data_IF_298444165225
#
_entry.id   IF_298444165225
#
_cell.length_a   1.000
_cell.length_b   1.000
_cell.length_c   1.000
_cell.angle_alpha   90.00
_cell.angle_beta   90.00
_cell.angle_gamma   90.00
#
_symmetry.space_group_name_H-M   'P 1'
#
loop_
_entity.id
_entity.type
_entity.pdbx_description
1 polymer ?
#
# COMPACT_ATOMS: atom_id res chain seq x y z
N UNK A 1 20.20 54.72 61.22
CA UNK A 1 19.04 53.40 61.16
C UNK A 1 20.17 52.34 60.84
N UNK A 2 20.56 51.64 61.17
CA UNK A 2 21.83 50.26 61.81
C UNK A 2 22.33 49.57 60.56
N UNK A 3 23.11 49.71 60.22
CA UNK A 3 23.85 48.79 59.32
C UNK A 3 23.62 46.89 59.79
N UNK A 4 23.34 45.87 59.01
CA UNK A 4 23.37 44.71 59.26
C UNK A 4 24.20 44.04 57.74
N UNK A 5 25.20 43.62 58.37
CA UNK A 5 26.19 42.24 57.58
C UNK A 5 25.18 41.39 57.59
N UNK A 6 25.71 40.48 56.68
CA UNK A 6 25.30 38.77 56.55
C UNK A 6 25.88 38.30 55.52
N UNK A 7 27.19 37.90 55.74
CA UNK A 7 27.60 36.37 56.21
C UNK A 7 27.98 36.08 54.49
N UNK A 8 28.88 35.74 54.37
CA UNK A 8 29.55 34.46 52.82
C UNK A 8 29.01 33.06 53.78
N UNK A 9 28.08 32.87 52.18
CA UNK A 9 28.27 31.37 52.28
C UNK A 9 28.67 30.58 51.10
N UNK A 10 29.86 30.22 51.44
CA UNK A 10 30.94 29.28 50.71
C UNK A 10 30.25 28.04 50.20
N UNK A 11 29.37 27.76 49.12
CA UNK A 11 29.02 26.76 48.80
C UNK A 11 29.94 25.88 47.76
N UNK A 12 30.52 25.28 48.17
CA UNK A 12 31.67 24.02 47.06
C UNK A 12 30.67 23.22 46.43
N UNK A 13 30.48 23.94 45.39
CA UNK A 13 29.91 22.57 44.09
C UNK A 13 31.31 21.84 43.83
N UNK A 14 31.02 20.10 44.46
CA UNK A 14 31.72 19.44 44.17
C UNK A 14 31.44 18.90 42.44
N UNK A 15 32.48 19.12 41.60
CA UNK A 15 31.90 18.34 40.35
C UNK A 15 32.23 16.67 40.36
N UNK A 16 31.08 16.59 40.40
CA UNK A 16 30.73 15.20 40.03
C UNK A 16 30.78 14.73 38.37
N UNK A 17 32.41 14.28 38.16
CA UNK A 17 32.65 13.62 36.61
C UNK A 17 30.81 13.02 36.19
N UNK A 18 30.25 13.28 35.73
CA UNK A 18 28.90 12.90 35.10
C UNK A 18 29.64 12.05 34.28
N UNK A 19 29.91 10.69 33.86
CA UNK A 19 30.18 9.74 33.24
C UNK A 19 29.25 10.43 31.35
N UNK A 20 30.53 10.35 30.69
CA UNK A 20 30.04 10.57 29.60
C UNK A 20 28.97 9.99 28.73
N UNK A 21 27.30 9.94 28.96
CA UNK A 21 26.88 8.85 27.87
C UNK A 21 27.66 8.23 26.98
N UNK A 22 27.43 6.95 27.02
CA UNK A 22 28.23 5.76 26.38
C UNK A 22 27.92 6.13 24.95
N UNK A 23 29.01 6.31 23.79
CA UNK A 23 28.61 6.79 22.59
C UNK A 23 27.43 5.84 22.11
N UNK A 24 25.97 6.61 21.88
CA UNK A 24 25.56 5.77 21.01
C UNK A 24 25.57 5.28 20.08
N UNK A 25 25.80 4.02 19.91
CA UNK A 25 26.69 3.05 19.16
C UNK A 25 25.90 3.81 17.88
N UNK A 26 26.44 4.59 17.41
CA UNK A 26 25.99 5.18 15.88
C UNK A 26 25.61 3.63 15.03
N UNK A 27 24.32 3.23 14.70
CA UNK A 27 23.74 2.26 14.14
C UNK A 27 23.58 3.18 12.88
N UNK A 28 24.66 3.63 12.19
CA UNK A 28 25.29 4.00 10.85
C UNK A 28 25.72 2.89 10.33
N UNK A 29 25.28 1.38 10.65
CA UNK A 29 25.42 0.25 9.56
C UNK A 29 24.34 0.54 8.25
N UNK A 30 24.63 1.14 7.88
CA UNK A 30 24.21 1.89 6.36
C UNK A 30 22.96 0.46 5.96
N UNK A 31 22.26 0.78 6.00
CA UNK A 31 20.94 -0.43 5.43
C UNK A 31 21.34 -0.44 3.74
N UNK A 32 22.07 -1.24 3.55
CA UNK A 32 23.18 -1.39 2.23
C UNK A 32 22.99 -2.99 1.75
N UNK A 33 22.56 -3.93 2.68
CA UNK A 33 22.76 -4.81 2.23
C UNK A 33 21.06 -5.64 2.43
N UNK A 34 19.91 -5.40 1.48
CA UNK A 34 19.19 -6.59 1.68
C UNK A 34 19.40 -7.65 2.39
N UNK A 35 19.20 -7.86 3.75
CA UNK A 35 19.80 -9.47 4.02
C UNK A 35 18.47 -10.08 4.39
N UNK A 36 18.05 -11.01 4.20
CA UNK A 36 16.92 -11.97 4.15
C UNK A 36 16.49 -11.59 5.85
N UNK A 37 14.81 -10.70 5.97
CA UNK A 37 14.80 -11.13 7.13
C UNK A 37 13.85 -12.18 7.69
N UNK A 38 14.05 -12.51 9.03
CA UNK A 38 12.75 -13.95 9.12
C UNK A 38 11.85 -13.66 9.33
N UNK A 39 10.99 -14.44 9.52
CA UNK A 39 9.40 -14.06 10.23
C UNK A 39 9.65 -13.45 11.33
N UNK A 40 10.40 -13.61 12.81
CA UNK A 40 10.00 -13.47 13.90
C UNK A 40 10.95 -11.79 13.94
N UNK A 41 11.75 -11.69 12.94
CA UNK A 41 12.63 -10.38 12.69
C UNK A 41 11.67 -9.18 12.38
N UNK A 42 11.04 -9.39 11.10
CA UNK A 42 9.62 -8.87 10.59
C UNK A 42 8.34 -8.05 11.17
N UNK A 43 8.02 -9.31 12.03
CA UNK A 43 7.03 -8.97 13.08
C UNK A 43 7.57 -7.82 14.51
N UNK A 44 8.52 -8.35 14.40
CA UNK A 44 9.24 -7.20 15.45
C UNK A 44 9.84 -5.78 14.57
N UNK A 45 9.77 -5.96 13.71
CA UNK A 45 10.23 -4.28 12.84
C UNK A 45 8.61 -4.06 12.69
N UNK A 46 7.36 -4.93 12.06
CA UNK A 46 6.22 -4.05 11.92
C UNK A 46 6.22 -3.48 13.57
N UNK A 47 5.81 -4.04 14.78
CA UNK A 47 5.44 -3.27 16.00
C UNK A 47 6.14 -2.45 16.49
N UNK A 48 8.13 -2.24 15.99
CA UNK A 48 8.27 -1.13 16.14
C UNK A 48 7.91 0.00 15.42
N UNK A 49 7.68 -0.58 14.14
CA UNK A 49 6.86 0.76 13.32
C UNK A 49 5.80 0.86 13.20
N UNK A 50 5.00 0.35 14.19
CA UNK A 50 3.82 0.80 14.88
C UNK A 50 3.75 2.17 15.66
N UNK A 51 5.04 1.43 16.42
CA UNK A 51 5.89 2.53 17.82
C UNK A 51 6.37 3.47 17.21
N UNK A 52 6.22 4.27 15.99
CA UNK A 52 6.41 5.68 15.31
C UNK A 52 8.57 4.92 14.79
N UNK A 53 8.71 3.98 14.59
CA UNK A 53 9.86 3.36 14.19
C UNK A 53 9.98 3.67 12.60
N UNK A 54 10.99 4.30 12.11
CA UNK A 54 11.14 4.05 10.87
C UNK A 54 11.66 2.90 9.82
N UNK A 55 12.99 2.21 10.70
CA UNK A 55 13.34 0.99 10.06
C UNK A 55 12.86 0.04 8.95
N UNK A 56 11.19 -0.17 9.61
CA UNK A 56 10.36 -1.08 8.48
C UNK A 56 10.40 -0.17 7.05
N UNK A 57 10.37 0.85 6.87
CA UNK A 57 9.95 1.36 5.68
C UNK A 57 11.18 1.71 4.98
N UNK A 58 12.70 1.28 5.54
CA UNK A 58 13.72 1.68 5.16
C UNK A 58 14.60 0.66 4.13
N UNK A 59 14.02 -1.11 4.94
CA UNK A 59 14.08 -2.31 4.61
C UNK A 59 13.17 -2.69 3.41
N UNK A 60 11.69 -1.88 4.04
CA UNK A 60 10.57 -2.83 2.82
C UNK A 60 11.11 -2.88 1.62
N UNK A 61 11.80 -2.46 1.01
CA UNK A 61 11.65 -2.58 -0.39
C UNK A 61 13.38 -4.03 -1.10
N UNK A 62 13.76 -4.40 0.79
CA UNK A 62 14.40 -5.22 0.64
C UNK A 62 13.71 -6.42 0.97
N UNK A 63 12.51 -6.75 1.25
CA UNK A 63 11.30 -7.71 1.94
C UNK A 63 11.67 -8.50 0.22
N UNK A 64 11.04 -9.94 0.66
CA UNK A 64 10.66 -10.48 -0.45
C UNK A 64 8.95 -10.15 -0.70
N UNK A 65 8.48 -10.63 -1.79
CA UNK A 65 7.43 -9.53 -2.24
C UNK A 65 6.11 -10.40 -1.63
N UNK A 66 6.04 -11.79 -1.10
CA UNK A 66 5.49 -12.44 0.14
C UNK A 66 5.53 -11.54 1.65
N UNK A 67 6.52 -11.16 1.92
CA UNK A 67 7.28 -10.17 2.97
C UNK A 67 6.30 -9.05 2.77
N UNK A 68 6.76 -8.22 1.50
CA UNK A 68 6.02 -7.09 1.43
C UNK A 68 4.88 -6.88 1.50
N UNK A 69 3.63 -8.04 1.05
CA UNK A 69 2.62 -8.61 1.36
C UNK A 69 1.70 -8.39 2.60
N UNK A 70 2.97 -9.47 3.46
CA UNK A 70 2.02 -9.69 4.17
C UNK A 70 2.41 -8.20 5.32
N UNK A 71 3.61 -7.20 5.09
CA UNK A 71 3.52 -6.07 5.65
C UNK A 71 2.28 -5.26 5.23
N UNK A 72 1.38 -5.21 4.35
CA UNK A 72 0.68 -4.39 3.68
C UNK A 72 -0.66 -4.80 4.29
N UNK A 73 -0.51 -5.91 4.31
CA UNK A 73 -1.84 -6.76 4.71
C UNK A 73 -2.23 -6.62 5.95
N UNK A 74 -0.89 -7.00 7.37
CA UNK A 74 -0.85 -7.05 9.06
C UNK A 74 -0.63 -5.98 9.21
N UNK A 75 0.27 -4.61 8.45
CA UNK A 75 0.00 -3.80 9.18
C UNK A 75 -0.71 -2.32 9.03
N UNK A 76 -2.03 -2.78 8.56
CA UNK A 76 -3.07 -2.20 8.72
C UNK A 76 -3.04 -0.98 9.42
N UNK A 77 -2.68 -1.02 10.68
CA UNK A 77 -3.07 -0.28 11.82
C UNK A 77 -1.52 0.98 12.34
N UNK A 78 -0.74 0.67 10.94
CA UNK A 78 0.38 1.69 11.01
C UNK A 78 0.38 2.44 9.50
N UNK A 79 -0.21 1.59 8.78
CA UNK A 79 -0.01 2.48 7.37
C UNK A 79 -1.41 3.08 7.08
N UNK A 80 -0.90 5.07 6.93
CA UNK A 80 -1.85 5.81 6.31
C UNK A 80 -1.95 5.99 4.65
N UNK A 81 -3.39 6.27 4.37
CA UNK A 81 -3.23 5.59 3.26
C UNK A 81 -3.87 7.45 2.85
N UNK A 82 -3.45 7.57 1.48
CA UNK A 82 -3.56 9.30 1.04
C UNK A 82 -4.07 8.93 -0.62
N UNK A 83 -5.21 9.23 -0.93
CA UNK A 83 -5.66 9.54 -2.23
C UNK A 83 -4.56 10.01 -3.20
N UNK A 84 -4.11 9.47 -4.24
CA UNK A 84 -3.47 10.27 -5.53
C UNK A 84 -4.21 11.04 -6.44
N UNK A 85 -4.10 12.16 -6.77
CA UNK A 85 -4.91 13.05 -7.60
C UNK A 85 -4.15 12.43 -9.00
N UNK A 86 -5.16 11.73 -9.77
CA UNK A 86 -4.40 11.42 -11.29
C UNK A 86 -4.59 12.64 -12.22
N UNK A 87 -6.02 13.62 -11.61
CA UNK A 87 -6.72 14.21 -12.50
C UNK A 87 -5.27 15.43 -13.59
N UNK A 88 -4.55 15.83 -13.05
CA UNK A 88 -3.41 16.57 -13.18
C UNK A 88 -2.46 16.48 -14.15
N UNK A 89 -2.03 16.99 -15.17
CA UNK A 89 -1.13 16.74 -16.10
C UNK A 89 0.46 16.54 -15.42
N UNK A 90 0.54 16.65 -14.55
CA UNK A 90 1.74 16.23 -13.72
C UNK A 90 1.93 14.99 -13.50
N UNK A 91 0.70 14.73 -13.15
CA UNK A 91 0.58 12.91 -13.35
C UNK A 91 -0.05 12.40 -14.64
N UNK A 92 0.49 12.69 -15.95
CA UNK A 92 -0.14 12.37 -17.01
C UNK A 92 0.88 10.84 -17.37
N UNK A 93 2.40 10.90 -16.61
CA UNK A 93 2.83 9.97 -17.02
C UNK A 93 3.08 8.59 -16.38
N UNK A 94 2.72 8.91 -14.65
CA UNK A 94 2.31 8.11 -13.52
C UNK A 94 1.29 7.38 -14.39
N UNK A 95 -0.15 7.96 -14.58
CA UNK A 95 -1.55 7.45 -14.95
C UNK A 95 -1.58 6.40 -16.06
N UNK A 96 -0.51 7.14 -16.89
CA UNK A 96 -0.19 6.32 -18.16
C UNK A 96 0.64 5.24 -18.23
N UNK A 97 1.39 4.64 -16.60
CA UNK A 97 1.74 3.76 -16.17
C UNK A 97 1.05 2.41 -16.10
N UNK A 98 0.23 3.50 -14.98
CA UNK A 98 -0.58 2.29 -14.26
C UNK A 98 -1.72 1.72 -15.09
N UNK A 99 -2.28 2.83 -16.49
CA UNK A 99 -3.09 2.49 -17.38
C UNK A 99 -2.68 0.90 -18.27
N UNK A 100 -0.85 0.94 -18.71
CA UNK A 100 -0.44 0.03 -18.89
C UNK A 100 -0.58 -1.57 -17.91
N UNK A 101 -0.95 -1.92 -17.07
CA UNK A 101 -1.20 -2.68 -16.02
C UNK A 101 -2.43 -2.96 -16.10
N UNK A 102 -3.53 -1.93 -16.27
CA UNK A 102 -5.47 -2.06 -15.89
C UNK A 102 -5.27 -3.05 -17.35
N UNK A 103 -4.79 -2.00 -18.28
CA UNK A 103 -4.82 -2.91 -19.71
C UNK A 103 -4.24 -4.51 -20.06
N UNK A 104 -3.41 -4.69 -18.74
CA UNK A 104 -2.59 -5.98 -19.14
C UNK A 104 -3.48 -7.07 -18.06
N UNK A 105 -3.87 -6.62 -17.16
CA UNK A 105 -4.74 -7.07 -15.72
C UNK A 105 -6.05 -7.03 -17.10
N UNK A 106 -6.84 -6.45 -17.64
CA UNK A 106 -8.34 -6.72 -18.13
C UNK A 106 -7.69 -7.15 -19.47
N UNK A 107 -6.82 -7.77 -20.73
CA UNK A 107 -6.34 -8.71 -21.30
C UNK A 107 -6.71 -9.92 -20.70
N UNK A 108 -6.36 -10.34 -19.62
CA UNK A 108 -6.18 -11.76 -18.92
C UNK A 108 -7.83 -11.93 -18.68
N UNK A 109 -8.54 -11.14 -18.30
CA UNK A 109 -10.34 -11.08 -18.06
C UNK A 109 -10.56 -11.46 -19.48
N UNK A 110 -10.52 -10.65 -20.48
CA UNK A 110 -10.88 -11.06 -21.88
C UNK A 110 -10.19 -12.59 -22.31
N UNK A 111 -9.22 -13.04 -22.35
CA UNK A 111 -8.48 -13.93 -22.57
C UNK A 111 -8.91 -15.10 -22.18
N UNK A 112 -9.32 -15.24 -20.54
CA UNK A 112 -9.28 -16.52 -19.65
C UNK A 112 -10.68 -17.12 -19.70
N UNK A 113 -10.71 -18.62 -20.34
CA UNK A 113 -11.92 -19.09 -20.34
C UNK A 113 -12.48 -19.61 -18.64
N UNK A 114 -11.93 -19.09 -17.80
CA UNK A 114 -11.93 -18.59 -17.07
C UNK A 114 -12.55 -17.70 -16.01
N UNK A 115 -13.38 -17.17 -16.93
CA UNK A 115 -14.61 -16.09 -16.91
C UNK A 115 -15.16 -16.88 -15.96
N UNK A 116 -15.97 -16.57 -14.85
CA UNK A 116 -16.87 -16.70 -14.16
C UNK A 116 -18.53 -17.14 -14.97
N UNK A 117 -19.06 -17.29 -14.44
CA UNK A 117 -20.88 -16.93 -15.36
C UNK A 117 -20.62 -15.26 -15.78
N UNK A 118 -19.83 -14.69 -16.28
CA UNK A 118 -20.06 -13.36 -16.87
C UNK A 118 -19.22 -13.00 -17.82
N UNK A 119 -19.87 -11.49 -18.26
CA UNK A 119 -19.09 -11.21 -19.63
C UNK A 119 -18.59 -9.64 -19.56
N UNK A 120 -17.79 -9.33 -20.50
CA UNK A 120 -17.06 -7.95 -20.02
C UNK A 120 -18.01 -6.70 -21.11
N UNK A 121 -18.32 -6.01 -21.09
CA UNK A 121 -19.30 -4.79 -21.05
C UNK A 121 -18.50 -3.31 -21.57
N UNK A 122 -17.19 -3.28 -21.16
CA UNK A 122 -16.32 -2.10 -21.47
C UNK A 122 -14.58 -2.84 -21.65
N UNK A 123 -14.11 -1.24 -21.48
CA UNK A 123 -12.86 -1.45 -20.99
C UNK A 123 -12.45 -1.34 -19.88
N UNK A 124 -11.49 -1.65 -18.97
CA UNK A 124 -11.05 -1.31 -17.87
C UNK A 124 -10.93 0.13 -17.41
N UNK A 125 -11.29 0.17 -16.70
CA UNK A 125 -11.14 2.10 -15.94
C UNK A 125 -9.95 1.78 -14.07
N UNK A 126 -9.32 3.01 -14.20
CA UNK A 126 -8.62 3.44 -12.68
C UNK A 126 -9.91 3.43 -11.96
N UNK A 127 -10.03 3.35 -10.74
CA UNK A 127 -11.16 3.86 -9.94
C UNK A 127 -10.51 4.31 -8.37
N UNK A 128 -9.45 4.26 -8.43
CA UNK A 128 -9.03 4.67 -7.28
C UNK A 128 -7.26 4.42 -7.26
N UNK A 129 -6.28 5.38 -6.63
CA UNK A 129 -4.96 5.20 -6.41
C UNK A 129 -4.36 5.54 -5.23
N UNK A 130 -4.33 4.99 -4.10
CA UNK A 130 -3.61 5.50 -2.63
C UNK A 130 -1.90 4.98 -2.46
N UNK A 131 -1.56 6.27 -2.29
CA UNK A 131 -0.02 5.88 -1.23
C UNK A 131 -0.33 5.07 -0.16
N UNK A 132 0.45 4.59 0.12
CA UNK A 132 0.61 3.76 1.43
C UNK A 132 1.91 3.81 2.26
N UNK A 133 1.42 5.16 3.34
CA UNK A 133 2.45 5.79 3.88
C UNK A 133 2.80 5.38 5.30
N UNK A 134 4.57 4.74 5.50
CA UNK A 134 4.54 3.90 6.72
C UNK A 134 5.39 4.72 7.67
N UNK A 135 4.81 5.39 8.51
CA UNK A 135 5.54 6.82 9.57
C UNK A 135 5.66 8.03 7.89
N UNK A 136 4.91 8.49 7.56
CA UNK A 136 4.61 9.17 6.57
C UNK A 136 5.61 8.98 5.64
N UNK A 137 6.50 8.45 5.34
CA UNK A 137 6.90 7.42 4.12
C UNK A 137 6.22 6.49 3.45
N UNK A 138 5.65 7.20 1.94
CA UNK A 138 5.54 5.79 1.31
C UNK A 138 6.33 4.58 1.01
N UNK A 139 5.55 3.74 1.28
CA UNK A 139 6.18 2.35 0.93
C UNK A 139 5.60 1.11 -0.29
N UNK A 140 4.57 1.54 -0.59
CA UNK A 140 4.17 0.99 -2.20
C UNK A 140 2.61 2.62 -2.61
N UNK A 141 2.05 1.43 -3.36
CA UNK A 141 1.00 2.31 -4.07
C UNK A 141 -0.03 1.38 -3.96
N UNK A 142 -1.09 1.51 -4.04
CA UNK A 142 -2.43 0.59 -3.96
C UNK A 142 -3.05 1.09 -5.28
N UNK A 143 -3.52 0.26 -6.25
CA UNK A 143 -4.38 0.78 -7.54
C UNK A 143 -5.76 -0.33 -7.20
N UNK A 144 -6.96 0.64 -7.54
CA UNK A 144 -7.79 -0.42 -7.70
C UNK A 144 -8.38 0.25 -9.01
N UNK A 145 -9.04 -0.98 -9.75
CA UNK A 145 -9.71 -0.78 -11.14
C UNK A 145 -10.57 -1.85 -11.43
N UNK A 146 -11.34 -1.16 -12.51
CA UNK A 146 -12.64 -2.28 -12.73
C UNK A 146 -12.94 -2.19 -14.04
N UNK A 147 -13.89 -3.20 -14.60
CA UNK A 147 -14.61 -3.23 -15.88
C UNK A 147 -16.30 -3.63 -15.90
N UNK A 148 -16.91 -3.02 -16.11
CA UNK A 148 -18.34 -3.21 -15.98
C UNK A 148 -18.19 -4.59 -16.89
N UNK A 149 -19.35 -5.56 -16.19
CA UNK A 149 -19.91 -6.64 -16.32
C UNK A 149 -21.08 -7.25 -15.91
N UNK A 150 -21.82 -8.28 -17.11
CA UNK A 150 -23.18 -9.12 -16.59
C UNK A 150 -22.59 -10.18 -16.18
N UNK A 151 -23.10 -10.63 -15.23
CA UNK A 151 -23.22 -12.33 -15.29
C UNK A 151 -24.41 -12.99 -15.94
N UNK A 152 -23.58 -13.81 -16.64
CA UNK A 152 -24.23 -14.65 -17.98
C UNK A 152 -24.72 -15.42 -17.37
N UNK A 153 -24.99 -16.10 -16.38
CA UNK A 153 -25.64 -16.80 -15.33
C UNK A 153 -27.40 -16.92 -15.03
N UNK A 154 -27.03 -15.55 -15.08
CA UNK A 154 -28.38 -15.06 -14.26
C UNK A 154 -29.74 -14.50 -15.65
N UNK A 155 -29.40 -14.63 -16.99
CA UNK A 155 -29.97 -14.13 -18.02
C UNK A 155 -31.04 -15.11 -18.10
N UNK A 156 -31.86 -14.74 -18.05
CA UNK A 156 -32.96 -15.62 -18.80
C UNK A 156 -33.10 -15.68 -20.22
N UNK A 157 -32.66 -17.05 -20.80
CA UNK A 157 -32.30 -16.63 -22.33
C UNK A 157 -33.65 -17.15 -22.94
N UNK A 158 -34.23 -15.88 -23.22
CA UNK A 158 -35.19 -16.19 -24.28
C UNK A 158 -34.91 -16.30 -25.70
N UNK A 159 -35.06 -17.36 -26.10
CA UNK A 159 -34.29 -17.53 -27.55
C UNK A 159 -34.87 -16.75 -28.97
N UNK A 160 -34.96 -15.47 -28.51
CA UNK A 160 -35.06 -14.46 -29.35
C UNK A 160 -33.88 -14.00 -30.19
N UNK A 161 -33.58 -14.92 -31.08
CA UNK A 161 -32.62 -14.01 -31.91
C UNK A 161 -32.46 -12.38 -33.16
N UNK A 162 -33.35 -11.54 -32.28
CA UNK A 162 -33.26 -10.61 -32.98
C UNK A 162 -33.05 -9.33 -32.16
N UNK A 163 -32.35 -9.49 -30.97
CA UNK A 163 -32.02 -8.51 -30.23
C UNK A 163 -30.78 -8.53 -30.19
N UNK A 164 -29.76 -6.97 -30.67
CA UNK A 164 -28.44 -7.10 -30.41
C UNK A 164 -28.14 -6.55 -29.13
N UNK A 165 -28.15 -7.21 -27.60
CA UNK A 165 -27.64 -6.77 -26.88
C UNK A 165 -28.18 -7.59 -25.58
N UNK A 166 -27.18 -7.91 -23.94
CA UNK A 166 -28.07 -8.73 -23.23
C UNK A 166 -29.54 -8.07 -23.01
N UNK A 167 -30.12 -9.22 -22.33
CA UNK A 167 -30.87 -9.57 -22.03
C UNK A 167 -31.76 -8.25 -21.03
N UNK A 168 -32.63 -7.71 -20.22
CA UNK A 168 -32.77 -6.78 -19.49
C UNK A 168 -32.83 -7.12 -17.75
N UNK A 169 -33.03 -8.42 -17.77
CA UNK A 169 -33.14 -9.45 -17.01
C UNK A 169 -31.38 -9.89 -16.11
N UNK A 170 -30.70 -9.79 -16.83
CA UNK A 170 -29.52 -9.71 -16.65
C UNK A 170 -28.78 -8.90 -15.57
N UNK A 171 -27.94 -9.46 -14.55
CA UNK A 171 -27.52 -8.80 -13.61
C UNK A 171 -26.24 -8.33 -14.14
N UNK A 172 -26.33 -7.07 -14.01
CA UNK A 172 -25.03 -6.40 -14.00
C UNK A 172 -24.05 -5.74 -13.13
N UNK A 173 -22.98 -6.00 -12.79
CA UNK A 173 -22.06 -5.81 -11.96
C UNK A 173 -20.49 -5.10 -12.51
N UNK A 174 -19.57 -5.72 -11.58
CA UNK A 174 -18.31 -5.05 -12.14
C UNK A 174 -17.25 -6.25 -11.56
N UNK A 175 -16.26 -6.33 -12.80
CA UNK A 175 -14.94 -7.03 -12.53
C UNK A 175 -14.27 -5.97 -11.67
N UNK A 176 -13.47 -6.13 -10.45
CA UNK A 176 -12.72 -5.55 -10.33
C UNK A 176 -11.26 -6.01 -9.56
N UNK A 177 -10.20 -5.35 -9.44
CA UNK A 177 -8.90 -5.95 -9.08
C UNK A 177 -7.89 -4.88 -8.24
N UNK A 178 -7.38 -5.07 -7.68
CA UNK A 178 -6.49 -4.45 -6.58
C UNK A 178 -5.40 -4.76 -7.10
N UNK A 179 -4.14 -3.58 -7.39
CA UNK A 179 -2.58 -3.84 -7.56
C UNK A 179 -1.84 -3.39 -6.51
N UNK A 180 -0.78 -4.06 -5.94
CA UNK A 180 0.11 -2.82 -5.40
C UNK A 180 1.52 -3.05 -5.98
N UNK A 181 2.22 -1.63 -5.84
CA UNK A 181 3.27 -1.24 -6.55
C UNK A 181 4.44 -0.88 -5.83
N UNK A 182 5.63 -1.31 -5.54
CA UNK A 182 6.54 -0.79 -4.89
C UNK A 182 7.04 0.98 -5.47
N UNK A 183 8.21 1.48 -4.71
CA UNK A 183 8.63 2.83 -4.81
C UNK A 183 9.06 2.89 -5.98
N UNK A 184 9.20 2.09 -6.76
CA UNK A 184 10.00 2.14 -8.07
C UNK A 184 8.48 1.95 -9.51
N UNK A 185 7.54 1.68 -8.89
CA UNK A 185 6.55 1.08 -9.88
C UNK A 185 6.63 -0.51 -10.57
N UNK A 186 6.91 -0.90 -9.82
CA UNK A 186 7.34 -2.36 -10.19
C UNK A 186 6.15 -2.91 -9.38
N UNK A 187 5.25 -4.23 -10.06
CA UNK A 187 3.99 -4.80 -9.90
C UNK A 187 4.23 -5.93 -8.56
N UNK A 188 4.16 -5.09 -7.15
CA UNK A 188 4.39 -6.56 -6.18
C UNK A 188 3.04 -7.68 -6.59
N UNK A 189 3.39 -9.07 -6.80
CA UNK A 189 2.67 -10.12 -7.09
C UNK A 189 1.37 -9.89 -6.76
N UNK A 190 0.03 -9.56 -7.80
CA UNK A 190 -0.95 -9.72 -7.30
C UNK A 190 -1.27 -10.44 -6.54
N UNK A 191 -2.16 -9.66 -5.28
CA UNK A 191 -3.50 -10.28 -4.61
C UNK A 191 -4.13 -10.70 -5.68
N UNK A 192 -5.10 -11.46 -5.29
CA UNK A 192 -5.74 -12.52 -6.29
C UNK A 192 -7.45 -11.68 -6.50
N UNK A 193 -7.38 -11.10 -7.83
CA UNK A 193 -8.66 -10.49 -9.11
C UNK A 193 -10.01 -11.44 -7.64
N UNK A 194 -11.00 -10.12 -7.92
CA UNK A 194 -12.21 -10.73 -7.67
C UNK A 194 -13.55 -9.92 -8.02
N UNK A 195 -14.32 -10.94 -8.89
CA UNK A 195 -15.46 -10.46 -9.68
C UNK A 195 -16.82 -10.15 -8.30
N UNK A 196 -17.26 -9.21 -8.35
CA UNK A 196 -18.38 -8.64 -7.69
C UNK A 196 -19.25 -8.54 -8.46
N UNK A 197 -20.95 -8.75 -7.69
CA UNK A 197 -22.12 -8.86 -8.81
C UNK A 197 -22.60 -8.72 -7.46
N UNK A 198 -22.29 -8.46 -6.15
CA UNK A 198 -23.48 -8.14 -5.23
C UNK A 198 -23.54 -6.64 -5.05
N UNK A 199 -24.44 -6.04 -5.94
CA UNK A 199 -25.23 -4.48 -5.55
C UNK A 199 -25.98 -4.55 -4.39
#
# INVERSE_FOLDING_TARGET
MKARLFALGLLMLTAACGQAPAPVAETTAAVNACTDVGDEELDALVARSAAGGTELADVFRCLSEDQQRHVIEDAELAIDEAAVDLSSEEAAPLRARLMREVERAARVWWDTILEGPYSLEGDAEIRDVEELLLNGRRIALRLSFGAPAVMTESCETTNDESDEGWPEDCTRGTISQTLYFDEDLDPIEPLAGYADFDD
#
